data_IF_002848309990
#
_entry.id   IF_002848309990
#
_cell.length_a   1.000
_cell.length_b   1.000
_cell.length_c   1.000
_cell.angle_alpha   90.00
_cell.angle_beta   90.00
_cell.angle_gamma   90.00
#
_symmetry.space_group_name_H-M   'P 1'
#
loop_
_entity.id
_entity.type
_entity.pdbx_description
1 polymer ?
#
# COMPACT_ATOMS: atom_id res chain seq x y z
N UNK A 1 39.85 -10.19 61.14
CA UNK A 1 41.21 -10.79 60.41
C UNK A 1 41.19 -12.30 60.72
N UNK A 2 41.74 -13.41 59.71
CA UNK A 2 41.95 -14.34 60.15
C UNK A 2 43.49 -14.80 59.99
N UNK A 3 43.96 -15.74 60.62
CA UNK A 3 45.29 -16.11 60.39
C UNK A 3 44.95 -17.35 59.64
N UNK A 4 46.29 -17.60 58.60
CA UNK A 4 46.86 -18.81 57.85
C UNK A 4 47.83 -19.11 58.36
N UNK A 5 47.89 -20.45 58.84
CA UNK A 5 49.29 -21.03 58.98
C UNK A 5 49.72 -21.93 57.87
N UNK A 6 51.14 -22.01 57.19
CA UNK A 6 50.66 -22.50 55.66
C UNK A 6 52.16 -23.77 55.75
N UNK A 7 52.72 -23.74 57.25
CA UNK A 7 53.93 -24.69 57.77
C UNK A 7 55.19 -24.87 56.62
N UNK A 8 55.47 -25.70 56.31
CA UNK A 8 57.15 -26.07 55.45
C UNK A 8 56.45 -25.80 54.20
N UNK A 9 56.43 -23.95 53.73
CA UNK A 9 56.19 -24.46 52.32
C UNK A 9 57.32 -24.80 51.16
N UNK A 10 58.54 -24.71 51.63
CA UNK A 10 59.69 -25.18 50.86
C UNK A 10 59.78 -24.02 49.50
N UNK A 11 59.71 -24.43 48.25
CA UNK A 11 59.95 -23.23 47.35
C UNK A 11 58.45 -23.41 46.45
N UNK A 12 57.60 -23.47 46.93
CA UNK A 12 56.09 -23.42 46.59
C UNK A 12 56.08 -21.83 46.87
N UNK A 13 55.02 -21.40 45.61
CA UNK A 13 54.31 -20.24 45.52
C UNK A 13 52.98 -20.53 46.06
N UNK A 14 52.10 -19.29 46.85
CA UNK A 14 50.82 -19.64 47.12
C UNK A 14 50.34 -18.29 46.34
N UNK A 15 48.71 -18.38 46.19
CA UNK A 15 48.82 -17.36 46.15
C UNK A 15 46.61 -17.38 46.99
N UNK A 16 46.46 -16.34 47.47
CA UNK A 16 45.36 -16.21 48.88
C UNK A 16 44.45 -15.42 48.03
N UNK A 17 43.44 -15.62 47.89
CA UNK A 17 42.02 -15.26 47.25
C UNK A 17 40.66 -15.24 48.37
N UNK A 18 40.25 -14.52 48.65
CA UNK A 18 39.17 -14.44 49.50
C UNK A 18 38.41 -13.76 48.94
N UNK A 19 36.56 -13.44 49.24
CA UNK A 19 35.68 -12.73 49.15
C UNK A 19 35.13 -12.00 50.50
N UNK A 20 35.36 -10.27 50.66
CA UNK A 20 34.36 -10.09 51.59
C UNK A 20 33.48 -9.35 51.33
N UNK A 21 32.04 -9.24 52.32
CA UNK A 21 31.28 -8.14 52.35
C UNK A 21 31.47 -6.63 52.24
N UNK A 22 30.99 -6.38 51.24
CA UNK A 22 31.61 -4.61 50.84
C UNK A 22 29.86 -3.89 51.47
N UNK A 23 30.09 -2.92 52.60
CA UNK A 23 29.26 -1.86 52.79
C UNK A 23 29.58 -0.38 51.84
N UNK A 24 28.87 -0.12 51.29
CA UNK A 24 29.33 1.37 50.19
C UNK A 24 29.39 2.67 50.89
N UNK A 25 30.16 2.75 50.73
CA UNK A 25 30.94 3.93 51.51
C UNK A 25 31.65 4.45 52.39
N UNK A 26 31.99 2.87 52.71
CA UNK A 26 33.16 2.43 53.56
C UNK A 26 34.41 2.18 53.08
N UNK A 27 35.06 1.81 54.11
CA UNK A 27 37.26 1.89 53.61
C UNK A 27 37.08 0.26 53.55
N UNK A 28 37.83 -0.16 52.88
CA UNK A 28 37.73 -1.32 53.03
C UNK A 28 39.41 -1.70 52.92
N UNK A 29 40.08 -2.15 54.28
CA UNK A 29 41.63 -2.20 54.70
C UNK A 29 42.15 -3.57 54.69
N UNK A 30 42.75 -3.82 53.81
CA UNK A 30 43.83 -5.15 53.76
C UNK A 30 44.84 -5.34 53.99
N UNK A 31 45.69 -5.53 55.18
CA UNK A 31 46.71 -5.20 55.93
C UNK A 31 46.81 -7.41 55.93
N UNK A 32 48.24 -7.56 54.55
CA UNK A 32 48.98 -8.97 54.82
C UNK A 32 50.10 -8.99 55.73
N UNK A 33 50.12 -9.12 56.75
CA UNK A 33 51.53 -9.65 57.42
C UNK A 33 51.91 -11.13 56.86
N UNK A 34 53.04 -11.53 56.38
CA UNK A 34 54.12 -12.83 56.44
C UNK A 34 54.88 -12.98 57.44
N UNK A 35 54.91 -13.82 58.44
CA UNK A 35 56.09 -14.03 59.58
C UNK A 35 56.28 -15.11 59.10
N UNK A 36 57.74 -15.55 58.66
CA UNK A 36 58.69 -16.46 57.95
C UNK A 36 59.30 -17.07 59.40
N UNK A 37 59.75 -18.58 59.48
CA UNK A 37 60.32 -19.14 60.27
C UNK A 37 61.81 -18.77 60.71
N UNK A 38 62.46 -18.07 59.55
CA UNK A 38 63.87 -17.38 59.50
C UNK A 38 63.78 -16.00 60.27
N UNK A 39 62.83 -15.59 61.07
CA UNK A 39 62.51 -13.93 61.41
C UNK A 39 62.55 -13.21 60.66
N UNK A 40 62.31 -13.18 59.29
CA UNK A 40 61.91 -12.23 58.43
C UNK A 40 60.57 -12.15 58.14
N UNK A 41 59.73 -10.65 58.70
CA UNK A 41 58.62 -10.66 58.44
C UNK A 41 58.50 -9.28 57.17
N UNK A 42 57.46 -9.82 56.50
CA UNK A 42 56.61 -8.32 55.17
C UNK A 42 55.86 -8.28 55.13
N UNK A 43 55.28 -6.99 55.28
CA UNK A 43 53.79 -6.38 55.60
C UNK A 43 53.51 -6.02 54.30
N UNK A 44 52.60 -5.70 54.09
CA UNK A 44 51.70 -4.58 52.82
C UNK A 44 50.42 -4.51 53.38
N UNK A 45 49.72 -3.72 52.81
CA UNK A 45 48.75 -2.89 53.25
C UNK A 45 48.19 -2.20 51.92
N UNK A 46 46.45 -2.67 51.24
CA UNK A 46 46.12 -1.96 50.52
C UNK A 46 44.85 -1.11 50.79
N UNK A 47 44.70 0.02 50.76
CA UNK A 47 43.08 0.54 51.36
C UNK A 47 42.04 0.91 49.37
N UNK A 48 41.26 0.30 49.76
CA UNK A 48 39.86 0.37 48.90
C UNK A 48 38.89 1.76 49.29
N UNK A 49 38.74 2.17 48.66
CA UNK A 49 37.53 3.53 48.98
C UNK A 49 36.74 3.32 47.34
N UNK A 50 35.81 2.97 48.17
CA UNK A 50 34.77 2.98 46.73
C UNK A 50 33.87 4.30 46.82
N UNK A 51 33.40 5.13 46.32
CA UNK A 51 32.24 6.06 45.98
C UNK A 51 31.11 5.77 45.86
N UNK A 52 29.85 6.39 46.75
CA UNK A 52 28.79 5.98 46.91
C UNK A 52 28.13 5.18 45.11
N UNK A 53 28.71 5.66 44.17
CA UNK A 53 28.21 5.00 42.92
C UNK A 53 28.92 4.23 42.61
N UNK A 54 28.42 2.84 42.61
CA UNK A 54 28.27 1.88 42.57
C UNK A 54 28.81 0.89 40.95
N UNK A 55 30.51 1.44 41.21
CA UNK A 55 31.95 0.95 40.23
C UNK A 55 32.70 -0.51 41.05
N UNK A 56 32.83 -1.04 40.28
CA UNK A 56 34.04 -2.22 40.25
C UNK A 56 35.23 -1.51 40.11
N UNK A 57 35.90 -2.26 41.76
CA UNK A 57 36.72 -1.08 42.55
C UNK A 57 38.34 -1.57 41.23
N UNK A 58 38.40 -0.28 40.57
CA UNK A 58 39.96 0.09 39.78
C UNK A 58 40.95 0.38 41.09
N UNK A 59 41.91 -0.43 41.85
CA UNK A 59 43.03 -0.28 42.60
C UNK A 59 43.66 0.79 42.01
N UNK A 60 43.80 1.46 41.18
CA UNK A 60 44.74 2.22 40.13
C UNK A 60 43.67 4.07 40.44
N UNK A 61 42.99 4.42 40.95
CA UNK A 61 42.36 5.47 41.25
C UNK A 61 42.38 6.46 42.08
N UNK A 62 43.57 6.13 42.83
CA UNK A 62 44.05 7.02 44.23
C UNK A 62 44.14 8.65 43.22
N UNK A 63 44.11 9.43 43.90
CA UNK A 63 44.13 10.76 42.98
C UNK A 63 43.81 11.08 41.59
N UNK A 64 43.24 10.53 41.00
CA UNK A 64 42.52 10.28 40.00
C UNK A 64 41.16 10.74 39.21
N UNK A 65 40.30 11.02 38.37
CA UNK A 65 38.73 10.75 38.35
C UNK A 65 39.03 10.37 37.09
N UNK A 66 38.28 9.16 37.46
CA UNK A 66 37.22 8.71 36.19
C UNK A 66 35.95 8.80 35.71
N UNK A 67 35.61 9.22 34.06
CA UNK A 67 34.07 9.45 33.96
C UNK A 67 33.88 8.13 33.61
N UNK A 68 32.74 7.99 33.26
CA UNK A 68 31.99 7.37 32.73
C UNK A 68 30.45 7.66 32.00
N UNK A 69 30.54 7.73 30.57
CA UNK A 69 29.67 8.08 29.86
C UNK A 69 29.01 7.16 28.93
N UNK A 70 27.64 7.32 29.58
CA UNK A 70 26.58 6.51 28.90
C UNK A 70 25.33 6.96 28.20
N UNK A 71 24.61 6.27 27.58
CA UNK A 71 23.37 6.75 27.14
C UNK A 71 21.88 6.71 27.98
N UNK A 72 21.36 8.16 28.09
CA UNK A 72 20.51 8.21 29.14
C UNK A 72 18.99 6.91 28.61
N UNK A 73 18.71 6.73 27.73
CA UNK A 73 18.32 5.44 27.24
C UNK A 73 17.75 4.03 28.00
N UNK A 74 19.07 4.12 27.67
CA UNK A 74 19.99 2.74 28.04
C UNK A 74 21.54 2.53 28.31
N UNK A 75 21.51 2.85 29.95
CA UNK A 75 23.00 2.91 30.49
C UNK A 75 24.09 1.72 30.41
N UNK A 76 23.78 0.51 29.51
CA UNK A 76 24.98 -0.46 29.04
C UNK A 76 25.27 0.12 27.74
N UNK A 77 24.95 0.93 27.30
CA UNK A 77 25.64 2.04 25.88
C UNK A 77 26.58 2.59 26.55
N UNK A 78 27.37 2.64 26.45
CA UNK A 78 29.24 3.44 26.43
C UNK A 78 29.43 4.39 25.31
N UNK A 79 29.39 5.64 25.81
CA UNK A 79 29.40 6.80 24.76
C UNK A 79 30.83 7.09 24.36
N UNK A 80 31.74 6.78 23.53
CA UNK A 80 32.58 7.62 23.26
C UNK A 80 33.12 9.15 22.77
N UNK A 81 33.89 9.74 22.95
CA UNK A 81 34.27 10.87 22.12
C UNK A 81 33.55 11.92 22.71
N UNK A 82 32.70 11.52 24.26
CA UNK A 82 32.37 12.75 24.94
C UNK A 82 33.67 13.84 25.72
N UNK A 83 33.81 15.02 25.91
CA UNK A 83 35.06 15.76 25.82
C UNK A 83 34.19 16.39 27.24
N UNK A 84 35.11 16.74 28.21
CA UNK A 84 34.46 17.09 29.87
C UNK A 84 36.08 18.49 29.91
N UNK A 85 35.51 19.52 30.27
CA UNK A 85 36.24 20.55 30.81
C UNK A 85 36.53 19.99 32.16
N UNK A 86 37.43 20.18 32.87
CA UNK A 86 37.65 19.40 33.95
C UNK A 86 38.44 21.55 34.64
N UNK A 87 37.89 21.97 35.66
CA UNK A 87 38.53 23.52 36.46
C UNK A 87 38.89 22.50 37.88
N UNK A 88 40.25 22.93 37.86
CA UNK A 88 41.52 22.36 39.25
C UNK A 88 40.88 23.57 40.44
N UNK A 89 41.00 22.98 41.40
CA UNK A 89 40.54 23.89 43.08
C UNK A 89 41.72 25.32 42.48
N UNK A 90 42.62 25.75 41.61
CA UNK A 90 43.20 26.68 41.22
C UNK A 90 42.84 27.53 40.16
N UNK A 91 41.42 27.18 39.45
CA UNK A 91 40.86 27.19 38.49
C UNK A 91 41.51 27.15 36.94
N UNK A 92 42.79 26.20 36.94
CA UNK A 92 43.41 26.04 36.06
C UNK A 92 42.13 24.66 35.48
N UNK A 93 42.10 24.80 33.80
CA UNK A 93 41.03 23.98 32.98
C UNK A 93 42.00 22.84 32.02
N UNK A 94 41.49 21.96 32.31
CA UNK A 94 42.05 21.05 31.54
C UNK A 94 40.88 19.92 30.80
N UNK A 95 41.27 19.03 29.48
CA UNK A 95 40.24 17.80 29.26
C UNK A 95 40.29 17.09 29.68
N UNK A 96 39.04 16.10 29.25
CA UNK A 96 39.18 14.92 29.76
C UNK A 96 37.97 14.43 27.97
N UNK A 97 38.44 13.30 27.69
CA UNK A 97 37.72 13.03 26.36
C UNK A 97 37.77 11.30 26.57
N UNK A 98 36.30 10.72 26.65
CA UNK A 98 35.93 9.33 26.49
C UNK A 98 36.40 8.67 25.52
N UNK A 99 36.72 7.52 25.45
CA UNK A 99 37.81 6.04 24.39
C UNK A 99 36.73 5.46 23.85
N UNK A 100 36.82 4.45 23.66
CA UNK A 100 35.73 3.62 22.59
C UNK A 100 34.67 3.06 23.42
N UNK A 101 35.32 2.54 25.12
CA UNK A 101 34.92 2.11 25.99
C UNK A 101 33.58 2.84 26.62
N UNK A 102 33.91 4.14 26.05
CA UNK A 102 32.90 5.36 27.15
C UNK A 102 33.59 5.71 28.52
N UNK A 103 34.60 5.68 28.82
CA UNK A 103 35.60 5.67 30.16
C UNK A 103 36.24 6.34 29.43
N UNK A 104 37.16 7.70 30.66
CA UNK A 104 38.17 8.37 30.54
C UNK A 104 39.10 8.43 31.81
N UNK A 105 40.18 8.18 32.51
CA UNK A 105 40.65 8.46 33.25
C UNK A 105 41.50 9.93 33.66
N UNK A 106 41.94 10.55 34.28
CA UNK A 106 42.43 12.14 34.70
C UNK A 106 44.58 11.18 34.80
N UNK A 107 45.35 11.90 34.62
CA UNK A 107 46.66 11.98 35.10
C UNK A 107 45.92 12.12 36.95
N UNK A 108 47.29 11.92 37.50
CA UNK A 108 47.13 12.00 39.01
C UNK A 108 47.03 13.62 38.79
N UNK A 109 46.03 13.66 40.62
CA UNK A 109 45.64 14.73 40.69
C UNK A 109 46.30 15.28 42.01
N UNK A 110 46.43 16.83 42.36
CA UNK A 110 46.27 17.10 43.42
C UNK A 110 45.01 17.04 44.59
N UNK A 111 45.06 17.33 45.87
CA UNK A 111 44.24 17.06 46.41
C UNK A 111 42.94 18.16 46.08
N UNK A 112 41.78 18.27 45.94
CA UNK A 112 40.76 19.12 45.99
C UNK A 112 39.75 19.14 44.94
N UNK A 113 38.65 19.87 45.09
CA UNK A 113 37.55 19.44 44.31
C UNK A 113 37.42 20.26 43.16
N UNK A 114 37.07 19.55 42.22
CA UNK A 114 37.36 19.90 40.61
C UNK A 114 35.58 19.75 40.10
N UNK A 115 35.79 20.93 39.42
CA UNK A 115 34.22 21.18 38.77
C UNK A 115 34.28 20.73 37.25
N UNK A 116 33.59 19.33 37.03
CA UNK A 116 33.18 18.81 36.06
C UNK A 116 31.66 19.35 35.00
N UNK A 117 32.28 19.74 34.00
CA UNK A 117 31.03 19.96 32.68
C UNK A 117 31.74 19.15 31.88
N UNK A 118 29.96 19.08 30.70
CA UNK A 118 30.56 18.40 29.36
C UNK A 118 30.64 19.77 28.20
N UNK A 119 31.56 20.03 27.90
CA UNK A 119 32.34 20.92 26.66
C UNK A 119 31.83 20.38 25.42
N UNK A 120 31.86 18.83 24.83
CA UNK A 120 30.88 18.54 24.01
C UNK A 120 30.41 16.79 24.13
N UNK A 121 29.34 17.26 23.43
CA UNK A 121 28.47 15.62 23.63
C UNK A 121 28.88 14.78 22.70
N UNK A 122 29.06 13.49 22.76
CA UNK A 122 28.65 12.21 21.77
C UNK A 122 28.14 12.47 20.64
N UNK A 123 28.17 12.52 19.35
CA UNK A 123 27.49 12.78 17.74
C UNK A 123 26.25 12.24 18.11
N UNK A 124 24.89 12.62 17.83
CA UNK A 124 23.63 12.12 18.43
C UNK A 124 22.96 12.12 19.27
N UNK A 125 23.95 12.99 20.11
CA UNK A 125 23.37 13.47 21.81
C UNK A 125 23.09 14.79 22.28
N UNK A 126 22.39 15.28 22.75
CA UNK A 126 22.47 16.17 23.44
C UNK A 126 22.85 16.75 24.66
N UNK A 127 23.65 17.91 24.22
CA UNK A 127 24.82 18.04 25.73
C UNK A 127 24.16 18.27 26.65
N UNK A 128 25.08 17.82 27.52
CA UNK A 128 24.20 17.93 28.74
C UNK A 128 25.50 19.47 29.50
N UNK A 129 24.41 20.33 30.48
CA UNK A 129 24.56 21.48 30.78
C UNK A 129 25.40 21.62 32.88
N UNK A 130 25.16 20.70 33.06
CA UNK A 130 24.84 19.66 34.58
C UNK A 130 26.85 20.08 35.14
N UNK A 131 26.99 20.45 36.04
CA UNK A 131 28.44 20.37 36.73
C UNK A 131 28.12 19.73 37.57
N UNK A 132 29.60 19.16 37.40
CA UNK A 132 29.69 17.75 38.91
C UNK A 132 30.68 18.86 39.00
N UNK A 133 30.80 18.33 40.46
CA UNK A 133 31.84 18.82 41.60
C UNK A 133 32.43 17.08 41.83
N UNK A 134 33.55 17.05 41.73
CA UNK A 134 34.62 15.77 42.18
C UNK A 134 35.50 15.80 42.88
N UNK A 135 35.39 15.39 44.13
CA UNK A 135 36.22 15.87 45.30
C UNK A 135 37.65 14.18 45.32
N UNK A 136 38.98 14.83 44.78
CA UNK A 136 39.70 14.17 44.73
C UNK A 136 40.44 14.13 45.97
N UNK A 137 41.07 13.13 46.72
CA UNK A 137 42.20 12.49 47.93
C UNK A 137 42.65 11.68 47.12
N UNK A 138 43.86 12.02 48.53
CA UNK A 138 45.26 11.24 48.01
C UNK A 138 45.18 9.45 48.33
N UNK A 139 44.08 9.46 49.12
CA UNK A 139 43.83 7.77 49.25
C UNK A 139 42.73 6.99 48.34
N UNK A 140 42.11 7.70 47.53
CA UNK A 140 40.73 8.14 46.52
C UNK A 140 40.80 8.70 45.27
N UNK A 141 40.19 8.13 44.40
CA UNK A 141 39.61 8.72 43.22
C UNK A 141 37.72 8.87 42.96
N UNK A 142 37.73 9.88 42.07
CA UNK A 142 36.05 10.31 42.24
C UNK A 142 35.67 9.03 40.55
N UNK A 143 34.96 8.76 40.73
CA UNK A 143 34.11 8.34 39.55
C UNK A 143 33.04 8.87 39.66
N UNK A 144 33.03 9.29 38.29
CA UNK A 144 31.02 9.92 38.02
C UNK A 144 30.76 9.18 36.75
N UNK A 145 29.76 8.30 37.00
CA UNK A 145 28.39 8.32 35.18
C UNK A 145 27.97 9.61 35.22
N UNK A 146 28.07 10.03 34.17
CA UNK A 146 27.14 11.21 33.38
C UNK A 146 26.61 10.60 31.72
N UNK A 147 25.23 10.63 32.12
CA UNK A 147 24.27 10.26 30.82
C UNK A 147 23.92 11.63 29.82
N UNK A 148 24.23 11.30 28.35
CA UNK A 148 23.57 11.97 27.59
C UNK A 148 21.63 11.42 27.24
N UNK A 149 20.57 12.16 26.70
CA UNK A 149 20.12 12.37 26.21
C UNK A 149 19.94 11.93 24.46
N UNK A 150 19.95 10.97 23.80
CA UNK A 150 19.85 10.61 22.67
C UNK A 150 18.89 11.80 21.74
N UNK A 151 19.59 12.49 20.54
CA UNK A 151 18.94 13.21 19.91
C UNK A 151 17.58 12.81 19.24
N UNK A 152 16.23 12.93 19.55
CA UNK A 152 15.47 12.01 18.46
C UNK A 152 14.36 12.94 17.81
N UNK A 153 13.33 12.36 17.06
CA UNK A 153 12.98 12.74 15.66
C UNK A 153 10.99 12.43 15.73
N UNK A 154 10.79 12.93 14.95
CA UNK A 154 9.37 12.25 14.98
C UNK A 154 9.21 12.10 13.68
N UNK A 155 8.84 11.23 12.63
CA UNK A 155 8.29 10.55 11.08
C UNK A 155 7.09 10.76 11.01
N UNK A 156 7.27 11.51 10.03
CA UNK A 156 5.11 11.69 9.62
C UNK A 156 5.18 10.94 8.34
N UNK A 157 3.91 10.27 7.38
CA UNK A 157 3.63 9.80 7.11
C UNK A 157 2.43 10.43 6.65
N UNK A 158 1.97 10.03 5.07
CA UNK A 158 0.42 10.48 4.71
C UNK A 158 0.69 9.34 3.50
N UNK A 159 -0.86 8.81 3.67
CA UNK A 159 -1.11 7.95 2.22
C UNK A 159 -2.44 9.03 1.22
N UNK A 160 -1.92 8.98 0.04
CA UNK A 160 -3.18 9.26 -0.72
C UNK A 160 -3.33 8.46 -2.24
N UNK A 161 -4.77 8.78 -2.87
CA UNK A 161 -5.24 7.77 -3.75
C UNK A 161 -5.10 8.45 -4.83
N UNK A 162 -5.41 7.74 -6.11
CA UNK A 162 -5.56 8.23 -7.13
C UNK A 162 -6.72 7.03 -8.17
N UNK A 163 -7.96 7.35 -8.53
CA UNK A 163 -9.06 6.62 -8.35
C UNK A 163 -9.77 5.92 -7.06
N UNK A 164 -10.46 4.86 -7.31
CA UNK A 164 -11.20 4.14 -5.88
C UNK A 164 -9.98 4.11 -4.66
N UNK A 165 -10.80 4.80 -3.62
CA UNK A 165 -10.22 5.21 -2.21
C UNK A 165 -10.59 3.75 -1.28
N UNK A 166 -9.82 2.70 -1.00
CA UNK A 166 -10.00 1.78 0.25
C UNK A 166 -10.38 1.96 1.19
N UNK A 167 -10.91 1.38 2.47
CA UNK A 167 -11.20 1.56 3.58
C UNK A 167 -10.19 1.81 4.39
N UNK A 168 -8.68 0.92 4.25
CA UNK A 168 -7.75 1.41 4.79
C UNK A 168 -6.46 0.68 4.31
N UNK A 169 -4.99 1.03 4.69
CA UNK A 169 -3.99 0.49 4.10
C UNK A 169 -2.76 0.12 5.44
N UNK A 170 -1.94 -0.70 5.43
CA UNK A 170 -0.94 -1.30 5.91
C UNK A 170 0.38 -0.30 5.91
N UNK A 171 0.97 0.26 6.46
CA UNK A 171 2.67 1.19 6.09
C UNK A 171 2.92 0.51 7.58
N UNK A 172 4.23 0.30 6.62
CA UNK A 172 5.22 -0.02 7.95
C UNK A 172 6.73 0.90 8.03
N UNK A 173 7.46 1.54 8.72
CA UNK A 173 8.52 2.09 9.34
C UNK A 173 9.48 1.38 9.06
N UNK A 174 10.42 1.48 8.62
CA UNK A 174 12.03 0.67 8.79
C UNK A 174 12.99 2.10 9.27
N UNK A 175 13.84 1.42 9.98
CA UNK A 175 15.39 1.92 10.21
C UNK A 175 16.26 1.13 9.97
N UNK A 176 17.29 1.88 8.58
CA UNK A 176 18.24 1.06 8.44
C UNK A 176 17.66 -0.86 7.73
N UNK A 177 16.59 -0.28 6.91
CA UNK A 177 15.57 -1.40 6.21
C UNK A 177 15.55 -2.67 7.45
N UNK A 178 15.24 -2.27 8.82
CA UNK A 178 14.77 -3.22 9.66
C UNK A 178 13.61 -2.36 10.04
N UNK A 179 12.26 -3.57 10.31
CA UNK A 179 11.32 -3.23 10.61
C UNK A 179 10.54 -2.63 11.62
N UNK A 180 10.30 -1.51 11.95
CA UNK A 180 9.90 -1.17 13.32
C UNK A 180 8.86 -1.17 14.40
N UNK A 181 8.02 -0.62 13.08
CA UNK A 181 6.60 -0.41 13.67
C UNK A 181 5.52 -0.58 12.25
N UNK A 182 4.49 -1.29 12.58
CA UNK A 182 3.30 -1.31 11.35
C UNK A 182 1.98 -0.45 11.98
N UNK A 183 1.68 0.40 11.04
CA UNK A 183 0.36 1.00 11.71
C UNK A 183 -0.63 0.59 10.55
N UNK A 184 -2.35 1.19 10.78
CA UNK A 184 -3.39 1.36 9.55
C UNK A 184 -3.52 3.14 9.03
N UNK A 185 -3.48 3.04 8.21
CA UNK A 185 -4.18 4.02 7.95
C UNK A 185 -5.40 4.07 7.47
N UNK A 186 -6.18 5.17 7.31
CA UNK A 186 -7.52 5.21 7.13
C UNK A 186 -8.21 6.28 6.91
N UNK A 187 -9.25 6.36 7.50
CA UNK A 187 -10.29 7.83 7.60
C UNK A 187 -10.30 8.37 8.61
N UNK A 188 -10.14 7.53 9.56
CA UNK A 188 -10.22 7.71 11.06
C UNK A 188 -8.98 8.64 11.30
N UNK A 189 -7.99 8.24 10.53
CA UNK A 189 -6.36 8.94 11.21
C UNK A 189 -6.23 10.11 10.42
N UNK A 190 -7.45 10.51 9.45
CA UNK A 190 -7.04 11.06 7.99
C UNK A 190 -5.69 11.05 7.36
N UNK A 191 -5.70 9.46 7.24
CA UNK A 191 -4.71 8.64 6.53
C UNK A 191 -3.15 9.34 6.13
N UNK A 192 -3.31 9.86 7.51
CA UNK A 192 -1.98 10.41 8.42
C UNK A 192 -1.77 9.92 9.74
N UNK A 193 -0.35 9.43 10.26
CA UNK A 193 0.78 9.23 11.01
C UNK A 193 1.68 9.63 11.03
N UNK A 194 2.44 9.57 12.58
CA UNK A 194 2.96 10.59 13.38
C UNK A 194 4.23 9.40 14.00
N UNK A 195 5.40 8.77 13.91
CA UNK A 195 6.15 7.75 14.39
C UNK A 195 6.77 8.97 15.40
N UNK A 196 6.47 8.60 16.62
CA UNK A 196 7.22 9.47 17.20
C UNK A 196 8.47 9.23 18.08
N UNK A 197 9.09 10.05 18.87
CA UNK A 197 10.79 9.94 20.19
C UNK A 197 11.11 8.52 19.55
N UNK A 198 11.50 8.53 17.85
CA UNK A 198 12.70 7.92 17.33
C UNK A 198 13.99 8.41 17.20
N UNK A 199 15.50 8.05 17.46
CA UNK A 199 16.77 8.22 17.54
C UNK A 199 16.72 8.50 16.89
N UNK A 200 17.36 9.91 16.17
CA UNK A 200 17.86 10.01 14.92
C UNK A 200 19.35 9.29 14.46
N UNK A 201 19.91 9.26 15.75
CA UNK A 201 21.60 8.81 15.53
C UNK A 201 21.50 6.91 16.08
N UNK A 202 22.80 6.71 15.40
CA UNK A 202 23.20 5.18 16.57
C UNK A 202 23.89 5.14 17.38
N UNK A 203 23.99 4.93 18.82
CA UNK A 203 25.12 5.36 19.20
C UNK A 203 26.38 5.81 19.54
N UNK A 204 26.62 5.04 18.29
CA UNK A 204 27.92 5.44 16.86
C UNK A 204 28.42 6.84 16.71
N UNK A 205 27.03 7.76 16.70
CA UNK A 205 27.24 9.09 16.00
C UNK A 205 26.51 8.51 14.80
N UNK A 206 26.23 7.36 13.73
CA UNK A 206 25.81 7.26 12.50
C UNK A 206 24.61 8.09 12.23
N UNK A 207 23.74 7.97 11.62
CA UNK A 207 22.51 8.81 11.42
C UNK A 207 21.20 7.11 10.42
N UNK A 208 20.27 7.40 11.46
CA UNK A 208 19.81 6.09 11.22
C UNK A 208 19.25 6.90 10.22
N UNK A 209 18.56 5.55 8.57
CA UNK A 209 17.93 6.16 7.78
C UNK A 209 16.56 5.21 7.73
N UNK A 210 15.60 6.03 7.93
CA UNK A 210 14.32 5.73 7.91
C UNK A 210 13.86 5.82 6.74
N UNK A 211 13.09 4.75 6.56
CA UNK A 211 11.64 4.51 5.37
C UNK A 211 10.52 4.16 5.53
N UNK A 212 9.38 4.15 4.88
CA UNK A 212 8.21 3.78 5.04
C UNK A 212 7.87 2.51 3.81
N UNK A 213 7.58 1.45 3.94
CA UNK A 213 6.60 0.54 2.64
C UNK A 213 5.40 0.53 3.16
N UNK A 214 4.42 0.61 2.38
CA UNK A 214 3.15 -0.05 2.35
C UNK A 214 3.00 -1.23 1.73
N UNK A 215 1.92 -2.17 2.45
CA UNK A 215 1.61 -3.61 2.04
C UNK A 215 0.55 -3.27 0.80
N UNK A 216 1.40 -3.49 0.07
CA UNK A 216 0.12 -2.45 -1.72
C UNK A 216 -0.93 -3.34 -1.75
N UNK A 217 -1.96 -2.13 -1.93
CA UNK A 217 -3.35 -3.61 -2.17
C UNK A 217 -3.23 -4.41 -3.64
N UNK A 218 -4.01 -4.84 -3.84
CA UNK A 218 -4.36 -5.42 -4.84
C UNK A 218 -4.98 -4.44 -6.08
N UNK A 219 -4.69 -4.72 -7.38
CA UNK A 219 -4.79 -3.48 -8.48
C UNK A 219 -4.51 -1.74 -7.90
N UNK A 220 -3.68 -1.82 -7.55
CA UNK A 220 -3.06 -0.86 -7.15
C UNK A 220 -1.53 -0.57 -7.25
N UNK A 221 -0.69 0.58 -7.82
CA UNK A 221 0.26 0.78 -7.68
C UNK A 221 1.37 1.82 -7.02
N UNK A 222 1.91 1.76 -5.65
CA UNK A 222 2.54 2.62 -4.95
C UNK A 222 3.78 3.69 -5.38
N UNK A 223 3.62 4.81 -5.12
CA UNK A 223 4.73 5.40 -5.28
C UNK A 223 5.08 6.23 -3.67
N UNK A 224 6.25 6.33 -3.74
CA UNK A 224 7.40 7.00 -2.69
C UNK A 224 7.79 7.69 -2.87
N UNK A 225 7.55 9.11 -2.07
CA UNK A 225 8.31 10.35 -2.09
C UNK A 225 8.43 10.61 -0.80
N UNK A 226 9.09 12.12 -0.68
CA UNK A 226 9.32 12.46 0.55
C UNK A 226 10.62 12.12 1.90
N UNK A 227 10.82 12.01 3.01
CA UNK A 227 11.77 11.52 4.14
C UNK A 227 11.43 11.82 5.42
N UNK A 228 12.72 11.53 6.23
CA UNK A 228 12.30 11.80 7.65
C UNK A 228 12.30 12.95 8.37
N UNK A 229 12.89 13.83 7.59
CA UNK A 229 13.10 15.19 7.61
C UNK A 229 11.50 15.82 7.34
N UNK A 230 11.12 15.75 6.52
CA UNK A 230 9.80 16.33 5.94
C UNK A 230 8.71 15.31 6.28
N UNK A 231 7.77 14.61 5.71
CA UNK A 231 7.16 13.86 5.70
C UNK A 231 7.18 12.85 4.82
N UNK A 232 6.76 11.54 4.71
CA UNK A 232 6.69 10.54 3.68
C UNK A 232 5.26 10.54 2.95
N UNK A 233 5.38 10.60 1.68
CA UNK A 233 3.94 10.25 0.67
C UNK A 233 3.70 9.09 0.49
N UNK A 234 2.96 8.10 0.68
CA UNK A 234 2.63 6.88 0.28
C UNK A 234 1.19 7.52 -0.96
N UNK A 235 1.41 7.28 -1.94
CA UNK A 235 0.35 7.32 -3.03
C UNK A 235 -0.28 6.34 -3.96
N UNK A 236 -1.02 5.71 -3.68
CA UNK A 236 -1.78 4.81 -4.97
C UNK A 236 -2.51 4.94 -5.83
N UNK A 237 -2.29 4.60 -7.42
CA UNK A 237 -2.72 4.63 -8.45
C UNK A 237 -3.40 3.80 -8.29
N UNK A 238 -4.85 3.76 -8.87
CA UNK A 238 -5.88 2.35 -9.54
C UNK A 238 -5.05 1.69 -10.57
N UNK A 239 -4.69 0.70 -10.78
CA UNK A 239 -4.38 -0.28 -12.12
C UNK A 239 -5.76 0.38 -13.08
N UNK A 240 -5.94 0.90 -14.06
CA UNK A 240 -6.87 1.35 -15.06
C UNK A 240 -6.83 0.41 -16.60
N UNK A 241 -8.15 0.17 -17.03
CA UNK A 241 -7.88 0.09 -18.68
C UNK A 241 -8.58 1.01 -19.18
N UNK A 242 -8.75 0.71 -20.67
CA UNK A 242 -9.36 1.19 -21.68
C UNK A 242 -10.20 0.20 -22.66
N UNK A 243 -11.46 0.54 -22.46
CA UNK A 243 -12.61 -0.90 -23.20
C UNK A 243 -13.27 -0.05 -24.52
N UNK A 244 -12.80 -0.83 -25.61
CA UNK A 244 -13.11 -0.28 -26.79
C UNK A 244 -14.60 -1.26 -27.17
N UNK A 245 -16.01 -0.93 -27.69
CA UNK A 245 -16.71 -1.61 -28.25
C UNK A 245 -16.91 -1.68 -29.35
N UNK A 246 -17.67 -2.85 -30.48
CA UNK A 246 -17.94 -2.70 -32.01
C UNK A 246 -19.25 -2.51 -31.72
N UNK A 247 -19.56 -2.18 -33.09
CA UNK A 247 -21.05 -2.44 -33.32
C UNK A 247 -20.77 -2.71 -35.65
N UNK A 248 -21.44 -3.74 -35.49
CA UNK A 248 -21.05 -4.18 -36.81
C UNK A 248 -23.19 -4.51 -37.62
N UNK A 249 -22.65 -3.95 -38.88
CA UNK A 249 -24.68 -3.88 -39.38
C UNK A 249 -24.31 -4.77 -40.56
N UNK A 250 -25.06 -5.70 -40.77
CA UNK A 250 -24.80 -6.83 -41.73
C UNK A 250 -26.55 -6.35 -42.54
N UNK A 251 -26.60 -6.03 -44.05
CA UNK A 251 -27.56 -5.72 -44.68
C UNK A 251 -28.30 -4.32 -44.19
N UNK A 252 -29.52 -4.36 -44.89
CA UNK A 252 -30.57 -3.10 -44.36
C UNK A 252 -30.36 -2.24 -44.65
N UNK A 253 -30.78 -1.02 -44.72
CA UNK A 253 -30.88 0.47 -45.10
C UNK A 253 -29.40 1.01 -45.37
N UNK A 254 -28.77 1.97 -46.28
CA UNK A 254 -27.58 2.61 -45.39
C UNK A 254 -27.58 3.31 -44.53
N UNK A 255 -28.74 4.49 -44.48
CA UNK A 255 -28.93 4.71 -42.95
C UNK A 255 -29.83 3.64 -41.83
N UNK A 256 -28.36 4.00 -40.83
CA UNK A 256 -28.47 3.07 -39.43
C UNK A 256 -29.22 3.41 -38.82
N UNK A 257 -30.04 3.25 -38.33
CA UNK A 257 -30.79 3.80 -36.79
C UNK A 257 -29.96 4.25 -35.79
N UNK A 258 -30.16 5.20 -35.23
CA UNK A 258 -28.89 5.78 -33.95
C UNK A 258 -29.38 4.47 -32.82
N UNK A 259 -28.25 3.72 -31.98
CA UNK A 259 -28.49 3.47 -30.86
C UNK A 259 -27.39 3.81 -29.71
N UNK A 260 -27.48 3.07 -28.61
CA UNK A 260 -26.40 3.41 -27.31
C UNK A 260 -26.25 2.05 -27.47
N UNK A 261 -24.47 2.34 -26.60
CA UNK A 261 -24.09 0.98 -25.47
C UNK A 261 -24.04 1.47 -24.23
N UNK A 262 -24.36 0.72 -23.25
CA UNK A 262 -23.94 0.67 -22.01
C UNK A 262 -22.91 -0.42 -21.87
N UNK A 263 -22.37 -0.03 -20.79
CA UNK A 263 -21.14 -0.66 -20.19
C UNK A 263 -21.26 -1.63 -19.13
N UNK A 264 -21.27 -2.94 -19.24
CA UNK A 264 -21.23 -4.26 -18.21
C UNK A 264 -20.16 -4.59 -17.87
N UNK A 265 -19.84 -5.60 -16.49
CA UNK A 265 -18.76 -5.62 -16.09
C UNK A 265 -19.42 -7.59 -15.12
N UNK A 266 -18.34 -8.13 -15.35
CA UNK A 266 -18.78 -9.47 -14.14
C UNK A 266 -17.06 -9.49 -14.12
N UNK A 267 -16.76 -10.37 -12.75
CA UNK A 267 -15.78 -11.06 -12.39
C UNK A 267 -16.28 -12.36 -13.26
N UNK A 268 -15.50 -13.38 -12.88
CA UNK A 268 -15.21 -14.93 -13.81
C UNK A 268 -15.96 -15.59 -12.84
N UNK A 269 -16.37 -15.31 -11.03
CA UNK A 269 -17.51 -15.87 -10.13
C UNK A 269 -18.76 -15.63 -10.57
N UNK A 270 -18.84 -14.54 -10.70
CA UNK A 270 -19.91 -13.71 -10.88
C UNK A 270 -21.11 -14.11 -12.12
N UNK A 271 -22.28 -14.53 -11.18
CA UNK A 271 -23.12 -15.50 -12.68
C UNK A 271 -23.83 -14.59 -13.12
N UNK A 272 -24.05 -13.01 -13.33
CA UNK A 272 -24.84 -12.02 -13.87
C UNK A 272 -23.35 -10.91 -14.29
N UNK A 273 -23.88 -10.44 -15.40
CA UNK A 273 -23.44 -8.51 -15.14
C UNK A 273 -24.10 -8.03 -14.72
N UNK A 274 -23.24 -7.03 -13.98
CA UNK A 274 -23.39 -5.80 -13.75
C UNK A 274 -22.79 -4.45 -14.18
N UNK A 275 -23.70 -3.65 -14.31
CA UNK A 275 -23.88 -2.06 -15.32
C UNK A 275 -22.44 -1.73 -14.18
N UNK A 276 -21.69 -0.42 -14.79
CA UNK A 276 -20.52 -0.20 -14.88
C UNK A 276 -20.91 1.58 -14.08
N UNK A 277 -21.16 1.35 -13.11
CA UNK A 277 -21.37 2.66 -12.04
C UNK A 277 -20.46 3.76 -12.58
N UNK A 278 -21.04 5.12 -13.19
CA UNK A 278 -20.37 6.28 -13.91
C UNK A 278 -19.93 5.90 -15.36
N UNK A 279 -20.18 4.83 -15.62
CA UNK A 279 -19.36 4.73 -17.10
C UNK A 279 -20.78 5.74 -17.80
N UNK A 280 -20.36 6.63 -18.61
CA UNK A 280 -21.38 7.33 -19.69
C UNK A 280 -21.80 5.80 -20.51
N UNK A 281 -23.46 6.50 -21.13
CA UNK A 281 -23.81 5.76 -22.10
C UNK A 281 -23.42 6.13 -23.26
N UNK A 282 -22.85 5.48 -24.01
CA UNK A 282 -22.43 5.66 -25.62
C UNK A 282 -23.22 5.63 -26.70
N UNK A 283 -23.35 7.21 -27.45
CA UNK A 283 -24.10 7.06 -28.46
C UNK A 283 -23.07 6.71 -29.86
N UNK A 284 -24.16 5.75 -31.00
CA UNK A 284 -23.62 5.41 -31.93
C UNK A 284 -24.67 5.77 -33.08
N UNK A 285 -24.36 6.98 -33.57
CA UNK A 285 -25.24 7.59 -34.34
C UNK A 285 -24.56 7.09 -36.18
N UNK A 286 -25.18 7.58 -36.60
CA UNK A 286 -25.57 6.62 -37.82
C UNK A 286 -23.77 6.93 -38.47
N UNK A 287 -23.30 5.42 -39.06
CA UNK A 287 -22.15 5.57 -39.18
C UNK A 287 -20.88 5.17 -38.17
N UNK A 288 -21.39 5.38 -37.28
CA UNK A 288 -20.45 5.16 -36.28
C UNK A 288 -20.56 3.81 -35.61
N UNK A 289 -19.70 3.26 -35.71
CA UNK A 289 -18.94 1.77 -35.27
C UNK A 289 -18.30 1.48 -34.57
N UNK A 290 -17.51 2.50 -33.81
CA UNK A 290 -16.81 2.18 -32.55
C UNK A 290 -16.96 2.90 -31.13
N UNK A 291 -16.84 2.25 -30.07
CA UNK A 291 -17.34 3.60 -28.94
C UNK A 291 -15.92 3.07 -27.70
N UNK A 292 -15.33 3.98 -27.15
CA UNK A 292 -14.57 3.47 -26.19
C UNK A 292 -14.33 4.35 -24.60
N UNK A 293 -14.28 3.46 -23.67
CA UNK A 293 -14.57 3.88 -21.91
C UNK A 293 -13.09 3.69 -21.59
N UNK A 294 -12.45 5.17 -20.89
CA UNK A 294 -10.95 4.83 -20.48
C UNK A 294 -11.17 4.47 -18.76
N UNK A 295 -9.98 4.77 -18.21
CA UNK A 295 -10.11 4.67 -16.83
C UNK A 295 -10.77 3.90 -15.99
N UNK A 296 -10.89 2.85 -16.65
CA UNK A 296 -11.93 1.67 -16.27
C UNK A 296 -10.90 0.78 -15.46
N UNK A 297 -11.48 0.46 -13.91
CA UNK A 297 -11.22 -0.34 -12.86
C UNK A 297 -10.68 -1.64 -14.25
N UNK A 298 -9.11 -1.94 -13.96
CA UNK A 298 -9.02 -3.45 -14.48
C UNK A 298 -9.24 -4.94 -13.77
N UNK A 299 -8.97 -4.89 -12.21
CA UNK A 299 -9.65 -5.69 -11.12
C UNK A 299 -10.38 -4.99 -9.73
N UNK A 300 -11.31 -5.55 -9.34
CA UNK A 300 -11.65 -5.69 -8.39
C UNK A 300 -10.40 -4.99 -6.90
N UNK A 301 -11.01 -5.04 -5.78
CA UNK A 301 -10.56 -4.60 -4.57
C UNK A 301 -9.39 -5.95 -3.77
N UNK A 302 -9.63 -7.02 -4.79
CA UNK A 302 -9.07 -8.67 -4.26
C UNK A 302 -8.30 -8.68 -5.56
N UNK A 303 -7.79 -7.84 -6.54
CA UNK A 303 -7.27 -8.28 -7.44
C UNK A 303 -7.62 -8.85 -8.60
N UNK A 304 -8.89 -9.53 -8.52
CA UNK A 304 -9.62 -10.07 -9.48
C UNK A 304 -9.80 -9.63 -10.37
N UNK A 305 -9.63 -9.76 -11.70
CA UNK A 305 -10.02 -9.34 -13.45
C UNK A 305 -11.16 -8.94 -13.78
N UNK A 306 -11.67 -7.83 -14.07
CA UNK A 306 -13.05 -7.81 -14.33
C UNK A 306 -13.27 -8.32 -15.94
N UNK A 307 -13.72 -8.76 -16.53
CA UNK A 307 -14.52 -8.80 -17.68
C UNK A 307 -15.84 -7.94 -18.41
N UNK A 308 -15.52 -7.14 -19.14
CA UNK A 308 -16.01 -6.30 -19.84
C UNK A 308 -17.21 -6.57 -20.67
N UNK A 309 -18.03 -6.10 -20.47
CA UNK A 309 -19.70 -6.43 -21.76
C UNK A 309 -19.92 -4.96 -22.34
N UNK A 310 -20.74 -5.14 -23.72
CA UNK A 310 -21.87 -3.76 -23.40
C UNK A 310 -23.07 -4.75 -23.94
N UNK A 311 -24.23 -3.79 -23.31
CA UNK A 311 -25.43 -4.17 -24.04
C UNK A 311 -26.27 -3.02 -25.25
N UNK A 312 -26.64 -3.44 -26.33
CA UNK A 312 -27.53 -2.09 -27.45
C UNK A 312 -28.61 -1.69 -26.61
N UNK A 313 -29.21 -0.79 -26.71
CA UNK A 313 -30.08 0.12 -26.55
C UNK A 313 -30.70 1.27 -26.99
N UNK A 314 -31.80 1.62 -26.91
CA UNK A 314 -31.90 3.37 -27.02
C UNK A 314 -32.18 4.12 -25.47
N UNK A 315 -31.68 5.45 -25.74
CA UNK A 315 -32.13 6.63 -24.69
C UNK A 315 -33.48 7.57 -25.02
N UNK A 316 -34.20 7.20 -23.82
CA UNK A 316 -35.58 8.61 -24.16
C UNK A 316 -35.29 8.90 -22.47
N UNK A 317 -35.53 10.19 -22.29
CA UNK A 317 -35.59 10.88 -21.54
C UNK A 317 -34.48 10.81 -20.50
N UNK A 318 -33.39 11.12 -21.24
CA UNK A 318 -32.13 9.96 -20.45
C UNK A 318 -31.86 9.02 -20.08
N UNK A 319 -32.50 7.94 -19.95
CA UNK A 319 -33.11 6.89 -19.64
C UNK A 319 -32.60 5.35 -20.35
N UNK A 320 -31.90 5.04 -20.13
CA UNK A 320 -31.54 3.66 -21.14
C UNK A 320 -32.31 2.30 -21.45
N UNK A 321 -32.58 1.72 -22.06
CA UNK A 321 -34.07 0.66 -22.28
C UNK A 321 -32.65 -0.18 -23.45
N UNK A 322 -32.42 -1.67 -23.02
CA UNK A 322 -32.11 -2.56 -23.79
C UNK A 322 -33.14 -2.68 -25.07
N UNK A 323 -32.86 -2.12 -25.90
CA UNK A 323 -33.58 -2.49 -27.31
C UNK A 323 -33.21 -2.42 -28.87
N UNK A 324 -33.47 -3.83 -29.12
CA UNK A 324 -32.91 -3.75 -30.54
C UNK A 324 -33.29 -2.89 -31.50
N UNK A 325 -33.05 -2.37 -32.60
CA UNK A 325 -33.75 -1.35 -33.83
C UNK A 325 -34.74 -2.63 -34.07
N UNK A 326 -35.94 -1.97 -34.83
CA UNK A 326 -36.83 -2.32 -35.47
C UNK A 326 -36.51 -3.40 -36.64
N UNK A 327 -36.64 -4.27 -37.24
CA UNK A 327 -36.24 -4.86 -38.23
C UNK A 327 -34.63 -5.53 -38.37
N UNK A 328 -34.41 -5.65 -36.88
CA UNK A 328 -32.87 -6.38 -36.95
C UNK A 328 -32.96 -7.34 -35.62
N UNK A 329 -32.32 -8.50 -36.24
CA UNK A 329 -31.62 -9.53 -35.34
C UNK A 329 -30.34 -9.52 -34.85
N UNK A 330 -30.23 -8.98 -33.91
CA UNK A 330 -29.25 -9.04 -32.68
C UNK A 330 -28.41 -10.28 -31.91
N UNK A 331 -27.11 -9.97 -32.43
CA UNK A 331 -26.02 -11.02 -31.91
C UNK A 331 -25.11 -10.34 -30.85
N UNK A 332 -25.30 -11.05 -29.40
CA UNK A 332 -23.84 -10.28 -28.97
C UNK A 332 -22.67 -10.87 -28.64
N UNK A 333 -21.62 -10.51 -28.31
CA UNK A 333 -20.30 -11.46 -28.04
C UNK A 333 -19.71 -10.15 -27.81
N UNK A 334 -19.61 -10.38 -25.94
CA UNK A 334 -18.74 -9.74 -25.19
C UNK A 334 -19.14 -7.88 -25.51
N UNK A 335 -18.37 -7.57 -25.92
CA UNK A 335 -17.82 -5.66 -26.91
C UNK A 335 -18.20 -5.97 -28.08
N UNK A 336 -18.78 -7.10 -28.51
CA UNK A 336 -19.36 -6.69 -30.06
C UNK A 336 -20.63 -7.29 -30.45
N UNK A 337 -21.15 -5.94 -30.65
CA UNK A 337 -22.35 -6.27 -31.57
C UNK A 337 -22.95 -6.17 -32.78
N UNK A 338 -23.49 -7.46 -33.19
CA UNK A 338 -24.22 -7.67 -34.74
C UNK A 338 -25.14 -7.64 -34.99
N UNK A 339 -25.98 -6.38 -35.97
CA UNK A 339 -27.47 -6.86 -35.91
C UNK A 339 -27.85 -6.95 -37.49
N UNK A 340 -27.92 -7.89 -37.64
CA UNK A 340 -28.73 -8.27 -39.10
C UNK A 340 -29.95 -8.08 -39.73
N UNK A 341 -30.33 -6.93 -40.84
CA UNK A 341 -31.18 -6.99 -41.03
C UNK A 341 -32.14 -8.13 -41.06
N UNK A 342 -33.50 -7.73 -41.17
CA UNK A 342 -34.75 -8.61 -41.54
C UNK A 342 -35.59 -7.74 -41.99
N UNK A 343 -35.92 -8.20 -43.36
CA UNK A 343 -37.51 -7.96 -44.00
C UNK A 343 -38.24 -7.66 -43.11
N UNK A 344 -38.86 -6.36 -42.99
CA UNK A 344 -40.48 -6.51 -42.11
C UNK A 344 -41.56 -7.83 -43.16
N UNK A 345 -42.10 -8.32 -42.83
CA UNK A 345 -43.22 -8.75 -43.26
C UNK A 345 -44.72 -8.85 -43.46
N UNK A 346 -44.87 -8.62 -44.74
CA UNK A 346 -46.48 -8.03 -45.10
C UNK A 346 -47.00 -9.27 -45.76
N UNK A 347 -48.58 -9.28 -45.73
CA UNK A 347 -49.60 -9.56 -46.30
C UNK A 347 -50.09 -8.84 -47.95
N UNK A 348 -50.08 -9.12 -48.92
CA UNK A 348 -50.98 -8.84 -50.07
C UNK A 348 -52.82 -10.24 -50.09
N UNK A 349 -53.18 -9.21 -50.20
CA UNK A 349 -54.56 -10.02 -50.57
C UNK A 349 -55.19 -9.44 -51.96
N UNK A 350 -55.51 -10.37 -52.38
CA UNK A 350 -56.26 -10.37 -53.67
C UNK A 350 -57.88 -10.70 -53.83
N UNK A 351 -58.73 -10.31 -54.12
CA UNK A 351 -59.77 -10.65 -54.64
C UNK A 351 -60.30 -10.25 -56.14
N UNK A 352 -60.79 -11.39 -56.71
CA UNK A 352 -61.16 -11.61 -57.87
C UNK A 352 -62.38 -11.11 -58.01
N UNK A 353 -63.10 -10.42 -58.46
CA UNK A 353 -64.25 -9.62 -59.34
C UNK A 353 -64.45 -9.92 -60.69
N UNK A 354 -65.59 -10.24 -60.61
CA UNK A 354 -66.17 -10.76 -62.38
C UNK A 354 -66.80 -9.34 -62.72
N UNK A 355 -66.79 -8.89 -63.84
CA UNK A 355 -67.16 -7.62 -64.61
C UNK A 355 -67.68 -8.53 -65.38
N UNK A 356 -68.56 -8.52 -65.83
CA UNK A 356 -69.30 -9.19 -66.97
C UNK A 356 -70.32 -8.58 -67.40
N UNK A 357 -70.65 -7.55 -68.26
CA UNK A 357 -71.51 -6.75 -68.46
C UNK A 357 -72.75 -7.01 -68.53
N UNK A 358 -73.06 -7.43 -67.87
CA UNK A 358 -74.43 -8.66 -67.39
C UNK A 358 -75.64 -8.62 -67.70
N UNK A 359 -75.83 -7.55 -68.11
CA UNK A 359 -77.15 -7.17 -68.49
C UNK A 359 -78.12 -7.65 -69.68
N UNK A 360 -77.32 -8.91 -69.93
CA UNK A 360 -77.60 -10.01 -70.94
C UNK A 360 -77.47 -11.13 -70.55
N UNK A 361 -77.55 -11.48 -69.35
CA UNK A 361 -77.67 -12.72 -68.72
C UNK A 361 -76.60 -13.00 -68.17
N UNK A 362 -75.12 -12.54 -68.50
CA UNK A 362 -74.48 -13.31 -67.91
C UNK A 362 -73.71 -13.76 -66.67
N UNK A 363 -73.87 -12.75 -65.60
CA UNK A 363 -74.52 -13.60 -64.16
C UNK A 363 -75.18 -14.54 -64.13
N UNK A 364 -76.76 -14.65 -64.48
CA UNK A 364 -77.28 -15.70 -64.81
C UNK A 364 -76.66 -17.06 -65.23
N UNK A 365 -76.27 -16.76 -66.11
CA UNK A 365 -75.75 -18.09 -67.59
C UNK A 365 -74.56 -18.54 -66.32
N UNK A 366 -73.63 -17.73 -65.85
CA UNK A 366 -72.55 -17.49 -64.80
C UNK A 366 -73.10 -18.81 -63.67
N UNK A 367 -73.88 -17.82 -63.14
CA UNK A 367 -74.27 -18.76 -61.73
C UNK A 367 -75.03 -20.54 -62.11
N UNK A 368 -75.23 -20.34 -63.60
CA UNK A 368 -75.84 -21.76 -63.33
C UNK A 368 -74.85 -22.49 -63.86
N UNK A 369 -74.05 -22.02 -64.20
CA UNK A 369 -72.48 -22.73 -64.57
C UNK A 369 -71.25 -22.65 -63.90
N UNK A 370 -71.59 -21.97 -62.45
CA UNK A 370 -70.15 -21.94 -61.85
C UNK A 370 -69.09 -20.54 -62.55
N UNK A 371 -68.30 -20.22 -61.84
CA UNK A 371 -67.43 -19.13 -61.96
C UNK A 371 -66.09 -19.95 -62.30
N UNK A 372 -65.33 -19.70 -63.00
CA UNK A 372 -64.47 -20.64 -63.75
C UNK A 372 -63.57 -20.94 -62.36
N UNK A 373 -62.88 -21.68 -62.81
CA UNK A 373 -61.34 -21.81 -62.11
C UNK A 373 -60.89 -21.01 -62.47
N UNK A 374 -59.81 -20.21 -61.64
CA UNK A 374 -58.64 -19.32 -62.03
C UNK A 374 -57.62 -19.14 -61.22
N UNK A 375 -56.27 -18.69 -61.72
CA UNK A 375 -55.18 -19.17 -61.58
C UNK A 375 -54.42 -17.79 -61.34
N UNK A 376 -54.01 -17.38 -60.28
CA UNK A 376 -53.36 -16.09 -59.82
C UNK A 376 -51.86 -16.48 -59.00
N UNK A 377 -50.84 -16.16 -60.59
CA UNK A 377 -49.22 -16.10 -60.03
C UNK A 377 -49.24 -14.35 -58.95
N UNK A 378 -48.25 -14.45 -57.95
CA UNK A 378 -47.41 -13.08 -57.12
C UNK A 378 -46.91 -13.31 -58.28
N UNK A 379 -45.90 -11.81 -58.46
CA UNK A 379 -44.87 -11.46 -58.62
C UNK A 379 -44.05 -10.85 -57.83
N UNK A 380 -42.83 -10.83 -57.83
CA UNK A 380 -41.58 -10.07 -56.63
C UNK A 380 -40.70 -9.57 -57.95
N UNK A 381 -40.87 -7.83 -57.77
CA UNK A 381 -39.85 -7.21 -59.17
C UNK A 381 -39.75 -8.39 -60.43
N UNK A 382 -40.52 -8.51 -60.92
CA UNK A 382 -41.55 -9.15 -62.37
C UNK A 382 -40.98 -10.09 -62.60
N UNK A 383 -40.67 -11.07 -61.12
CA UNK A 383 -40.16 -12.59 -61.11
C UNK A 383 -41.33 -13.17 -60.60
N UNK A 384 -41.54 -14.52 -60.55
CA UNK A 384 -42.45 -15.44 -59.89
C UNK A 384 -42.25 -15.95 -58.74
N UNK A 385 -43.16 -15.42 -57.73
CA UNK A 385 -42.96 -15.29 -56.21
C UNK A 385 -43.39 -16.48 -55.76
N UNK A 386 -43.37 -17.44 -55.31
CA UNK A 386 -44.26 -19.26 -54.78
C UNK A 386 -44.71 -20.00 -56.24
N UNK A 387 -45.77 -20.55 -55.99
CA UNK A 387 -46.52 -21.56 -57.43
C UNK A 387 -47.74 -20.87 -57.19
N UNK A 388 -48.61 -20.76 -58.46
CA UNK A 388 -49.87 -20.22 -58.53
C UNK A 388 -50.65 -20.65 -57.65
N UNK A 389 -51.89 -19.91 -57.50
CA UNK A 389 -53.39 -20.12 -56.57
C UNK A 389 -54.28 -20.56 -57.03
N UNK A 390 -54.82 -21.58 -57.14
CA UNK A 390 -56.34 -20.99 -57.74
C UNK A 390 -57.21 -20.88 -56.98
N UNK A 391 -58.18 -19.92 -57.59
CA UNK A 391 -59.21 -19.56 -57.08
C UNK A 391 -60.09 -20.55 -57.85
N UNK A 392 -61.42 -20.87 -56.77
CA UNK A 392 -62.05 -21.63 -57.65
C UNK A 392 -63.84 -20.69 -56.65
N UNK A 393 -65.42 -21.41 -57.71
CA UNK A 393 -66.41 -20.93 -57.18
C UNK A 393 -66.79 -21.04 -55.96
N UNK A 394 -66.82 -19.73 -55.48
CA UNK A 394 -67.54 -19.62 -53.89
C UNK A 394 -65.97 -18.85 -53.57
N UNK A 395 -64.82 -18.95 -53.83
CA UNK A 395 -63.66 -18.76 -52.85
C UNK A 395 -62.83 -17.91 -54.20
N UNK A 396 -63.15 -16.83 -54.06
CA UNK A 396 -62.38 -15.51 -55.21
C UNK A 396 -61.41 -15.02 -54.63
N UNK A 397 -61.29 -15.36 -53.25
CA UNK A 397 -60.63 -14.36 -52.31
C UNK A 397 -58.86 -15.40 -52.08
N UNK A 398 -57.81 -14.49 -51.74
CA UNK A 398 -56.55 -15.22 -51.52
C UNK A 398 -55.40 -14.41 -51.04
N UNK A 399 -54.82 -14.39 -49.71
CA UNK A 399 -54.10 -13.82 -48.75
C UNK A 399 -52.90 -14.83 -48.79
N UNK A 400 -51.46 -13.87 -49.46
CA UNK A 400 -50.57 -14.31 -49.27
C UNK A 400 -49.67 -13.68 -47.77
N UNK A 401 -49.33 -14.75 -47.32
CA UNK A 401 -48.70 -13.76 -45.79
C UNK A 401 -47.23 -14.19 -45.89
N UNK A 402 -47.00 -13.30 -44.89
CA UNK A 402 -45.67 -13.50 -44.43
C UNK A 402 -44.35 -13.28 -45.76
N UNK A 403 -44.57 -12.47 -46.18
CA UNK A 403 -43.75 -12.49 -47.29
C UNK A 403 -43.27 -10.90 -47.49
N UNK A 404 -41.55 -11.25 -47.79
CA UNK A 404 -40.88 -10.04 -47.84
C UNK A 404 -41.37 -8.65 -48.30
N UNK A 405 -41.14 -8.03 -47.44
CA UNK A 405 -41.33 -6.10 -48.08
C UNK A 405 -40.43 -5.47 -48.89
N UNK A 406 -39.31 -5.84 -48.17
CA UNK A 406 -37.77 -5.18 -48.85
C UNK A 406 -36.72 -6.32 -49.17
N UNK A 407 -35.75 -6.08 -49.91
CA UNK A 407 -34.91 -6.45 -50.40
C UNK A 407 -33.42 -6.41 -48.60
N UNK A 408 -32.88 -7.52 -49.11
CA UNK A 408 -31.18 -7.39 -48.37
C UNK A 408 -30.65 -5.86 -47.99
N UNK A 409 -30.97 -4.84 -48.63
CA UNK A 409 -30.40 -3.47 -48.66
C UNK A 409 -31.46 -2.51 -48.03
N UNK A 410 -33.03 -3.15 -47.57
CA UNK A 410 -34.17 -2.58 -47.45
C UNK A 410 -34.91 -1.60 -48.72
N UNK A 411 -34.59 -1.91 -49.46
CA UNK A 411 -35.66 -0.95 -50.63
C UNK A 411 -36.84 -2.51 -50.80
N UNK A 412 -37.98 -1.33 -51.00
CA UNK A 412 -39.27 -2.09 -51.00
C UNK A 412 -39.10 -3.15 -52.48
N UNK A 413 -39.62 -4.68 -52.45
CA UNK A 413 -39.86 -4.92 -53.64
C UNK A 413 -41.55 -4.50 -54.19
#
# INVERSE_FOLDING_TARGET
GFILNLGNIGTASYVLEYDTTYTPGTSLRNKLRLDASNGKSFATHSIYRSAESGGTGDGDLASKIKLIKVDADNEQIKLANAVFEVTKPNGQKFELKTGANGEVVSNILEQGDYKVIEKTAPKGYLPSQEEHILKVTPAGGAIKKITNKPIKIDVKVKKTWVGKKLDSCLVKLYADDVEKETITLNEGNSWKHTFTNLRKFKPDGTEIKYSVKEVVPNGYKAEYSGSADTEFVVKNTQDTTSIKATKTWVDGPTAKPTIWFKLYRKLATDPSLTAVENAPVKELANGNTEVTWDNLPKTDDQGREYTYSVKEGVVVNGVFTEKTPDNYLKTENGLNITNKYTSPKIKIEVDKIWDDDDNNGGSVARSANGNPTIKIQLYKNGQAEGSPVELTNGNFKYVWTNLDKTDKDGNDY
#
